data_IF_825295975110
#
_entry.id   IF_825295975110
#
_cell.length_a   1.000
_cell.length_b   1.000
_cell.length_c   1.000
_cell.angle_alpha   90.00
_cell.angle_beta   90.00
_cell.angle_gamma   90.00
#
_symmetry.space_group_name_H-M   'P 1'
#
loop_
_entity.id
_entity.type
_entity.pdbx_description
1 polymer ?
#
# COMPACT_ATOMS: atom_id res chain seq x y z
N UNK A 1 -12.30 -31.45 -42.88
CA UNK A 1 -12.42 -30.40 -42.58
C UNK A 1 -11.65 -30.36 -41.09
N UNK A 2 -11.31 -32.21 -40.92
CA UNK A 2 -11.00 -32.18 -39.36
C UNK A 2 -9.33 -31.86 -39.07
N UNK A 3 -8.53 -31.90 -40.37
CA UNK A 3 -6.84 -31.56 -40.61
C UNK A 3 -6.77 -30.32 -40.25
N UNK A 4 -7.81 -29.05 -40.50
CA UNK A 4 -7.57 -27.70 -40.44
C UNK A 4 -7.57 -27.18 -38.86
N UNK A 5 -8.85 -28.06 -38.02
CA UNK A 5 -8.79 -27.51 -36.84
C UNK A 5 -7.58 -27.83 -35.89
N UNK A 6 -6.95 -29.18 -35.86
CA UNK A 6 -5.79 -29.78 -35.48
C UNK A 6 -4.64 -29.02 -35.38
N UNK A 7 -4.51 -28.62 -36.97
CA UNK A 7 -3.57 -27.62 -37.09
C UNK A 7 -3.64 -26.28 -36.48
N UNK A 8 -4.54 -25.86 -36.45
CA UNK A 8 -4.87 -24.49 -35.37
C UNK A 8 -4.53 -24.79 -33.81
N UNK A 9 -5.33 -25.66 -33.46
CA UNK A 9 -5.04 -26.21 -32.16
C UNK A 9 -3.66 -26.53 -31.63
N UNK A 10 -2.51 -27.33 -32.15
CA UNK A 10 -1.29 -27.01 -32.34
C UNK A 10 -0.21 -25.69 -32.24
N UNK A 11 -0.73 -24.66 -33.43
CA UNK A 11 -0.08 -23.62 -34.15
C UNK A 11 -0.81 -22.77 -32.43
N UNK A 12 -1.82 -22.59 -31.66
CA UNK A 12 -2.37 -22.17 -30.53
C UNK A 12 -0.98 -22.85 -29.38
N UNK A 13 -1.45 -23.82 -28.92
CA UNK A 13 -0.20 -24.25 -27.73
C UNK A 13 1.10 -24.41 -28.17
N UNK A 14 1.74 -24.18 -29.38
CA UNK A 14 3.00 -23.70 -29.71
C UNK A 14 3.18 -22.07 -29.34
N UNK A 15 2.21 -21.41 -29.73
CA UNK A 15 1.91 -19.80 -29.60
C UNK A 15 1.88 -19.34 -28.11
N UNK A 16 1.28 -20.35 -27.04
CA UNK A 16 1.12 -19.95 -25.75
C UNK A 16 2.29 -20.62 -25.12
N UNK A 17 3.41 -21.41 -25.25
CA UNK A 17 4.58 -21.90 -24.88
C UNK A 17 5.92 -21.06 -24.85
N UNK A 18 5.86 -20.91 -26.49
CA UNK A 18 6.92 -19.67 -26.67
C UNK A 18 6.24 -18.34 -25.84
N UNK A 19 5.27 -17.87 -25.55
CA UNK A 19 4.56 -16.67 -24.82
C UNK A 19 5.45 -17.16 -23.13
N UNK A 20 4.84 -18.06 -22.83
CA UNK A 20 5.45 -18.18 -21.38
C UNK A 20 7.04 -18.73 -21.30
N UNK A 21 7.21 -19.20 -22.39
CA UNK A 21 9.11 -19.57 -22.22
C UNK A 21 9.72 -17.70 -22.04
N UNK A 22 8.66 -16.80 -23.27
CA UNK A 22 9.61 -15.78 -23.46
C UNK A 22 9.16 -15.11 -21.95
N UNK A 23 8.08 -15.04 -21.42
CA UNK A 23 8.25 -14.27 -19.87
C UNK A 23 8.90 -15.66 -18.39
N UNK A 24 9.13 -16.46 -18.81
CA UNK A 24 9.52 -17.18 -17.94
C UNK A 24 10.97 -17.11 -17.33
N UNK A 25 11.84 -15.91 -17.63
CA UNK A 25 13.22 -15.79 -16.76
C UNK A 25 12.38 -14.74 -16.00
N UNK A 26 11.89 -13.45 -16.82
CA UNK A 26 10.92 -12.72 -15.48
C UNK A 26 10.56 -12.68 -14.49
N UNK A 27 9.10 -13.83 -15.02
CA UNK A 27 8.52 -13.97 -13.99
C UNK A 27 9.59 -15.15 -12.72
N UNK A 28 10.51 -16.00 -12.95
CA UNK A 28 10.94 -16.33 -12.17
C UNK A 28 11.71 -14.93 -10.96
N UNK A 29 12.37 -14.24 -11.72
CA UNK A 29 13.41 -12.79 -11.15
C UNK A 29 12.18 -12.57 -9.81
N UNK A 30 10.97 -12.17 -10.67
CA UNK A 30 10.18 -11.41 -9.95
C UNK A 30 9.61 -12.71 -8.52
N UNK A 31 9.47 -13.79 -8.81
CA UNK A 31 8.93 -14.49 -8.18
C UNK A 31 10.29 -14.51 -7.18
N UNK A 32 11.61 -14.56 -7.11
CA UNK A 32 12.17 -15.19 -6.14
C UNK A 32 12.45 -13.96 -5.63
N UNK A 33 13.11 -12.82 -6.26
CA UNK A 33 12.89 -11.47 -5.44
C UNK A 33 11.66 -10.83 -4.87
N UNK A 34 10.51 -10.97 -5.08
CA UNK A 34 9.43 -10.52 -4.18
C UNK A 34 9.52 -11.59 -3.26
N UNK A 35 9.33 -13.11 -3.39
CA UNK A 35 9.00 -14.24 -2.50
C UNK A 35 10.43 -13.89 -1.35
N UNK A 36 11.29 -14.03 -1.69
CA UNK A 36 12.85 -14.52 -1.06
C UNK A 36 12.66 -13.93 0.39
N UNK A 37 12.33 -12.16 0.22
CA UNK A 37 12.66 -11.56 1.36
C UNK A 37 11.45 -11.78 2.41
N UNK A 38 10.05 -12.15 1.83
CA UNK A 38 8.83 -12.46 2.53
C UNK A 38 9.21 -13.85 3.01
N UNK A 39 9.68 -14.50 3.11
CA UNK A 39 9.56 -16.00 3.17
C UNK A 39 11.15 -15.99 4.24
N UNK A 40 11.97 -15.61 4.23
CA UNK A 40 12.99 -14.84 5.08
C UNK A 40 12.20 -14.37 6.14
N UNK A 41 11.58 -13.59 6.07
CA UNK A 41 10.64 -12.97 7.52
C UNK A 41 9.71 -13.90 7.90
N UNK A 42 9.06 -14.33 7.45
CA UNK A 42 8.21 -15.86 7.89
C UNK A 42 9.15 -16.78 8.66
N UNK A 43 9.85 -17.32 7.99
CA UNK A 43 10.74 -18.00 8.79
C UNK A 43 11.24 -17.30 9.74
N UNK A 44 11.80 -16.38 10.59
CA UNK A 44 12.61 -15.49 11.19
C UNK A 44 10.55 -15.23 12.69
N UNK A 45 9.97 -14.64 11.91
CA UNK A 45 8.63 -14.77 12.27
C UNK A 45 8.70 -16.13 13.43
N UNK A 46 9.10 -17.33 13.16
CA UNK A 46 8.59 -18.41 14.37
C UNK A 46 10.01 -18.62 15.36
N UNK A 47 11.04 -18.08 14.79
CA UNK A 47 12.59 -17.79 15.96
C UNK A 47 12.25 -17.16 16.77
N UNK A 48 13.03 -17.89 17.81
CA UNK A 48 13.04 -16.90 19.77
C UNK A 48 13.82 -15.83 19.23
N UNK A 49 13.13 -14.35 19.50
CA UNK A 49 14.10 -13.11 20.24
C UNK A 49 15.55 -13.15 20.30
N UNK A 50 16.17 -12.93 19.82
CA UNK A 50 18.15 -13.01 21.00
C UNK A 50 17.92 -11.56 21.68
N UNK A 51 18.73 -11.47 22.19
CA UNK A 51 19.30 -10.85 23.86
C UNK A 51 19.58 -9.47 23.48
N UNK A 52 20.00 -9.00 21.66
CA UNK A 52 20.55 -7.99 21.43
C UNK A 52 19.71 -7.96 20.36
N UNK A 53 18.76 -8.22 19.86
CA UNK A 53 18.01 -7.95 18.69
C UNK A 53 18.58 -8.70 17.42
N UNK A 54 19.57 -9.85 17.50
CA UNK A 54 19.00 -11.17 16.84
C UNK A 54 18.29 -12.55 16.79
N UNK A 55 17.97 -13.23 15.97
CA UNK A 55 17.34 -14.20 16.05
C UNK A 55 18.44 -15.47 16.36
N UNK A 56 17.46 -15.94 17.55
CA UNK A 56 17.95 -17.42 18.13
C UNK A 56 17.69 -18.10 16.89
N UNK A 57 18.88 -19.03 16.28
CA UNK A 57 18.43 -20.03 15.01
C UNK A 57 18.29 -21.32 15.52
N UNK A 58 17.29 -22.05 15.31
CA UNK A 58 16.88 -23.23 15.10
C UNK A 58 15.72 -23.35 16.31
N UNK A 59 15.52 -22.16 17.46
CA UNK A 59 14.82 -22.45 18.62
C UNK A 59 13.55 -21.50 17.93
N UNK A 60 12.45 -22.21 18.10
CA UNK A 60 10.86 -22.16 17.69
C UNK A 60 10.04 -21.81 18.65
N UNK A 61 9.66 -20.90 18.71
CA UNK A 61 8.45 -20.09 19.24
C UNK A 61 7.42 -19.36 18.62
N UNK A 62 6.58 -19.29 19.52
CA UNK A 62 5.12 -19.11 19.19
C UNK A 62 4.77 -17.39 20.11
N UNK A 63 5.94 -17.32 20.77
CA UNK A 63 5.95 -15.69 21.95
C UNK A 63 5.69 -14.44 21.06
N UNK A 64 6.34 -14.42 19.36
CA UNK A 64 6.20 -13.63 18.66
C UNK A 64 4.75 -13.23 18.15
N UNK A 65 3.63 -14.30 17.98
CA UNK A 65 2.37 -14.33 17.34
C UNK A 65 1.89 -13.82 18.71
N UNK A 66 2.01 -14.25 19.86
CA UNK A 66 1.23 -14.11 21.09
C UNK A 66 1.53 -12.83 21.51
N UNK A 67 2.63 -12.19 21.02
CA UNK A 67 2.89 -10.84 21.32
C UNK A 67 2.41 -9.86 20.70
N UNK A 68 1.43 -10.27 19.76
CA UNK A 68 0.58 -9.00 18.54
C UNK A 68 -0.72 -8.87 19.63
N UNK A 69 -1.24 -10.05 20.18
CA UNK A 69 -2.17 -9.65 20.56
C UNK A 69 -1.95 -9.10 22.38
N UNK A 70 -1.45 -10.37 22.94
CA UNK A 70 -1.59 -10.41 23.95
C UNK A 70 0.46 -9.68 24.58
N UNK A 71 0.21 -8.70 25.33
CA UNK A 71 1.82 -8.40 26.66
C UNK A 71 1.57 -9.17 27.98
N UNK A 72 2.54 -9.40 27.99
CA UNK A 72 3.13 -10.20 29.11
C UNK A 72 3.74 -9.02 30.45
N UNK A 73 2.52 -8.65 31.60
CA UNK A 73 3.31 -7.56 32.28
C UNK A 73 4.55 -7.94 32.80
N UNK A 74 5.99 -7.12 33.07
CA UNK A 74 7.39 -7.15 33.27
C UNK A 74 7.14 -7.43 35.06
N UNK A 75 6.26 -7.53 35.70
CA UNK A 75 6.63 -7.52 36.88
C UNK A 75 5.43 -8.85 37.69
N UNK A 76 4.33 -8.45 37.30
CA UNK A 76 3.71 -9.59 37.59
C UNK A 76 3.25 -10.83 36.53
N UNK A 77 3.66 -10.93 35.76
CA UNK A 77 3.85 -11.57 34.54
C UNK A 77 2.09 -12.38 34.41
N UNK A 78 1.79 -10.64 34.56
CA UNK A 78 -0.01 -11.08 34.16
C UNK A 78 0.02 -11.22 32.68
N UNK A 79 -1.26 -12.04 31.95
CA UNK A 79 -1.00 -11.32 30.56
C UNK A 79 -2.48 -10.61 30.66
N UNK A 80 -2.25 -9.23 29.50
CA UNK A 80 -3.16 -8.10 29.11
C UNK A 80 -3.08 -8.31 27.89
N UNK A 81 -4.26 -7.59 27.26
CA UNK A 81 -4.42 -7.04 26.25
C UNK A 81 -3.21 -6.16 25.89
N UNK A 82 -2.18 -6.38 24.29
CA UNK A 82 -1.60 -5.58 23.45
C UNK A 82 -2.76 -4.08 22.86
N UNK A 83 -2.93 -3.19 24.40
CA UNK A 83 -4.25 -2.46 23.79
C UNK A 83 -3.43 -1.18 22.76
N UNK A 84 -1.48 -0.85 22.74
CA UNK A 84 -1.24 -0.05 21.89
C UNK A 84 -1.10 -0.58 20.52
N UNK A 85 -0.96 -2.05 20.50
CA UNK A 85 -0.57 -2.86 18.95
C UNK A 85 -2.17 -2.98 18.19
N UNK A 86 -3.36 -3.42 19.25
CA UNK A 86 -4.74 -3.31 18.66
C UNK A 86 -4.82 -1.79 18.64
N UNK A 87 -5.05 -0.69 19.32
CA UNK A 87 -5.12 0.55 18.47
C UNK A 87 -4.45 0.79 17.74
N UNK A 88 -3.17 0.75 17.38
CA UNK A 88 -2.65 0.63 15.99
C UNK A 88 -2.73 0.12 14.89
N UNK A 89 -3.10 -0.80 15.10
CA UNK A 89 -3.95 -1.72 14.16
C UNK A 89 -5.43 -1.41 13.46
N UNK A 90 -6.01 -0.96 14.41
CA UNK A 90 -7.47 -0.77 14.17
C UNK A 90 -7.31 0.84 13.75
N UNK A 91 -6.81 1.40 14.54
CA UNK A 91 -6.48 3.24 13.61
C UNK A 91 -6.13 3.11 12.46
N UNK A 92 -5.21 2.32 11.94
CA UNK A 92 -4.64 2.16 10.11
C UNK A 92 -5.67 1.52 9.48
N UNK A 93 -6.60 0.39 9.97
CA UNK A 93 -7.78 -0.40 9.62
C UNK A 93 -8.55 1.28 8.95
N UNK A 94 -8.84 1.74 10.28
CA UNK A 94 -10.33 2.90 9.86
C UNK A 94 -9.69 3.70 9.13
N UNK A 95 -8.28 4.66 9.03
CA UNK A 95 -7.93 5.15 8.09
C UNK A 95 -7.63 5.00 6.41
N UNK A 96 -7.73 3.43 6.34
CA UNK A 96 -7.30 3.23 5.00
C UNK A 96 -8.57 2.72 4.59
N UNK A 97 -9.66 2.31 5.19
CA UNK A 97 -11.21 2.77 4.66
C UNK A 97 -11.84 3.86 4.37
N UNK A 98 -11.57 4.91 5.91
CA UNK A 98 -12.50 6.55 5.24
C UNK A 98 -11.20 6.91 3.96
N UNK A 99 -10.10 6.72 3.79
CA UNK A 99 -9.49 7.17 3.03
C UNK A 99 -10.15 6.34 1.64
N UNK A 100 -9.97 5.15 1.55
CA UNK A 100 -10.66 4.75 0.48
C UNK A 100 -12.07 5.24 -0.16
N UNK A 101 -13.15 5.28 0.86
CA UNK A 101 -14.66 5.68 0.57
C UNK A 101 -13.82 7.32 0.29
N UNK A 102 -13.48 8.31 1.09
CA UNK A 102 -13.15 9.39 0.44
C UNK A 102 -12.22 9.49 -0.94
N UNK A 103 -11.69 8.59 -1.01
CA UNK A 103 -11.20 8.64 -2.63
C UNK A 103 -12.35 8.18 -3.95
N UNK A 104 -13.17 7.38 -2.98
CA UNK A 104 -14.17 6.89 -4.40
C UNK A 104 -15.33 8.02 -4.78
N UNK A 105 -15.49 8.64 -3.20
CA UNK A 105 -16.58 9.59 -3.41
C UNK A 105 -15.84 10.90 -4.25
N UNK A 106 -14.92 10.84 -4.10
CA UNK A 106 -14.51 12.31 -4.62
C UNK A 106 -13.55 11.90 -5.81
N UNK A 107 -13.23 10.89 -6.63
CA UNK A 107 -12.24 10.12 -7.45
C UNK A 107 -13.22 9.38 -8.49
N UNK A 108 -14.25 9.03 -8.23
CA UNK A 108 -15.31 8.69 -9.35
C UNK A 108 -15.93 9.62 -10.08
N UNK A 109 -16.69 10.82 -9.19
CA UNK A 109 -17.25 11.94 -10.19
C UNK A 109 -15.89 12.48 -10.71
N UNK A 110 -14.91 12.52 -10.49
CA UNK A 110 -14.23 13.17 -11.18
C UNK A 110 -13.93 11.89 -12.61
N UNK A 111 -13.28 11.09 -12.86
CA UNK A 111 -13.34 10.03 -13.38
C UNK A 111 -14.46 10.32 -14.02
N UNK A 112 -15.73 10.08 -13.74
CA UNK A 112 -16.85 10.29 -14.77
C UNK A 112 -17.08 11.24 -15.74
N UNK A 113 -16.72 12.35 -14.85
CA UNK A 113 -16.37 14.01 -15.50
C UNK A 113 -15.63 13.79 -16.67
N UNK A 114 -14.37 13.33 -16.41
CA UNK A 114 -13.39 13.59 -17.99
C UNK A 114 -13.69 12.36 -18.88
N UNK A 115 -14.39 11.10 -18.20
CA UNK A 115 -14.97 10.54 -19.52
C UNK A 115 -15.90 10.76 -20.05
N UNK A 116 -16.65 11.63 -19.89
CA UNK A 116 -17.67 12.53 -20.73
C UNK A 116 -17.34 13.30 -21.22
N UNK A 117 -16.11 14.10 -21.10
CA UNK A 117 -15.32 14.99 -21.94
C UNK A 117 -14.85 15.03 -23.49
N UNK A 118 -14.96 15.61 -24.65
CA UNK A 118 -14.04 15.50 -25.65
C UNK A 118 -12.66 14.93 -25.95
N UNK A 119 -12.12 13.90 -27.11
CA UNK A 119 -10.87 13.75 -26.72
C UNK A 119 -9.94 14.98 -26.51
N UNK A 120 -10.28 16.06 -26.71
CA UNK A 120 -9.32 17.14 -26.73
C UNK A 120 -9.02 17.59 -25.57
N UNK A 121 -9.86 17.32 -25.05
CA UNK A 121 -9.95 18.14 -23.42
C UNK A 121 -9.85 16.99 -22.33
N UNK A 122 -9.82 15.93 -22.26
CA UNK A 122 -9.94 14.80 -21.62
C UNK A 122 -8.31 14.56 -21.55
N UNK A 123 -7.79 14.50 -22.42
CA UNK A 123 -6.19 14.36 -22.30
C UNK A 123 -5.76 15.58 -21.54
N UNK A 124 -5.82 16.32 -21.43
CA UNK A 124 -5.59 17.76 -20.83
C UNK A 124 -5.93 17.75 -19.22
N UNK A 125 -7.07 17.10 -18.56
CA UNK A 125 -7.57 16.40 -18.08
C UNK A 125 -6.47 15.24 -16.56
N UNK A 126 -6.35 14.32 -17.52
CA UNK A 126 -6.03 13.18 -17.25
C UNK A 126 -4.10 13.85 -16.79
N UNK A 127 -3.55 14.63 -17.43
CA UNK A 127 -2.31 15.28 -17.28
C UNK A 127 -2.56 15.93 -16.41
N UNK A 128 -3.19 16.36 -15.88
CA UNK A 128 -3.54 17.56 -14.91
C UNK A 128 -3.51 16.91 -13.19
N UNK A 129 -4.17 15.39 -13.52
CA UNK A 129 -4.12 14.51 -12.54
C UNK A 129 -3.35 13.68 -12.33
N UNK A 130 -2.22 13.07 -13.13
CA UNK A 130 -1.06 12.50 -13.20
C UNK A 130 0.16 13.46 -12.60
N UNK A 131 0.20 14.73 -12.55
CA UNK A 131 1.29 15.48 -12.10
C UNK A 131 1.56 15.57 -10.78
N UNK A 132 0.93 15.42 -9.70
CA UNK A 132 0.59 15.54 -8.34
C UNK A 132 1.47 13.54 -8.12
N UNK A 133 1.19 12.33 -9.08
CA UNK A 133 1.74 11.35 -9.53
C UNK A 133 3.63 11.45 -9.78
N UNK A 134 3.91 12.71 -10.14
CA UNK A 134 5.54 12.79 -10.56
C UNK A 134 6.18 13.63 -9.04
N UNK A 135 5.82 13.83 -8.62
CA UNK A 135 6.27 14.90 -7.26
C UNK A 135 6.20 13.52 -6.20
N UNK A 136 7.56 13.84 -5.33
CA UNK A 136 8.50 12.99 -4.63
C UNK A 136 7.22 13.38 -3.35
N UNK A 137 7.29 12.21 -2.71
CA UNK A 137 5.76 11.90 -1.72
C UNK A 137 6.16 13.12 -0.37
N UNK A 138 7.49 12.68 0.13
CA UNK A 138 8.32 14.17 0.57
C UNK A 138 7.48 15.16 0.62
N UNK A 139 8.06 15.88 -0.62
CA UNK A 139 7.47 17.10 -0.84
C UNK A 139 6.10 17.38 -0.73
N UNK A 140 4.75 16.03 -1.37
CA UNK A 140 3.71 16.74 -0.60
C UNK A 140 3.18 16.79 0.76
N UNK A 141 3.95 15.84 1.28
CA UNK A 141 3.45 15.76 2.69
C UNK A 141 4.59 17.12 3.66
N UNK A 142 5.08 17.29 2.79
CA UNK A 142 5.51 18.84 3.87
C UNK A 142 4.90 19.97 2.67
N UNK A 143 4.21 20.16 1.77
CA UNK A 143 3.63 20.95 1.31
C UNK A 143 2.00 21.36 1.73
N UNK A 144 1.48 19.75 2.05
CA UNK A 144 0.50 20.25 3.00
C UNK A 144 0.37 20.31 4.38
N UNK A 145 1.45 20.10 5.07
CA UNK A 145 1.90 20.29 6.47
C UNK A 145 1.80 22.07 6.45
N UNK A 146 2.69 22.27 5.37
CA UNK A 146 2.57 24.02 5.29
C UNK A 146 1.72 24.81 4.81
N UNK A 147 0.38 23.99 4.38
CA UNK A 147 -0.47 24.71 3.91
C UNK A 147 -1.49 25.16 4.93
N UNK A 148 -1.28 23.60 5.83
CA UNK A 148 -2.68 23.14 7.17
C UNK A 148 -2.03 23.97 8.49
N UNK A 149 -0.64 24.25 8.48
CA UNK A 149 0.33 24.82 9.85
C UNK A 149 -0.94 26.17 10.56
N UNK A 150 -0.50 26.83 11.46
CA UNK A 150 -1.12 27.60 12.19
C UNK A 150 -0.54 28.90 11.41
N UNK A 151 0.40 29.07 10.90
CA UNK A 151 1.18 30.19 10.03
C UNK A 151 1.42 29.79 8.62
N UNK A 152 0.12 28.80 7.84
CA UNK A 152 0.12 28.19 6.48
C UNK A 152 -1.10 29.09 6.19
N UNK A 153 -0.89 28.94 4.90
CA UNK A 153 -1.48 29.68 3.65
C UNK A 153 -2.92 29.82 3.82
N UNK A 154 -3.75 28.68 4.10
CA UNK A 154 -5.10 28.65 4.92
C UNK A 154 -5.21 29.51 6.03
N UNK A 155 -4.64 29.77 6.82
CA UNK A 155 -4.87 30.02 8.12
C UNK A 155 -4.94 31.74 8.08
N UNK A 156 -3.60 32.21 7.24
CA UNK A 156 -3.74 33.28 6.88
C UNK A 156 -4.47 34.00 6.08
N UNK A 157 -5.38 32.74 4.95
CA UNK A 157 -6.50 33.54 4.32
C UNK A 157 -7.43 33.81 4.93
N UNK A 158 -7.57 32.84 5.73
CA UNK A 158 -9.02 32.74 7.12
C UNK A 158 -9.02 33.86 8.01
N UNK A 159 -8.00 33.92 8.46
CA UNK A 159 -6.99 35.53 9.30
C UNK A 159 -7.82 36.57 8.88
N UNK A 160 -7.48 36.83 7.23
CA UNK A 160 -7.39 38.04 6.37
C UNK A 160 -9.06 38.40 5.94
N UNK A 161 -9.93 37.06 5.20
CA UNK A 161 -11.08 37.11 5.71
C UNK A 161 -11.98 37.58 6.85
N UNK A 162 -11.54 37.58 8.12
CA UNK A 162 -11.99 37.80 9.22
C UNK A 162 -13.04 36.21 9.92
N UNK A 163 -12.89 35.44 8.96
CA UNK A 163 -13.63 34.00 9.70
C UNK A 163 -12.98 33.46 11.00
N UNK A 164 -11.99 33.84 10.81
CA UNK A 164 -11.22 32.96 12.58
C UNK A 164 -10.79 34.52 12.99
N UNK A 165 -10.47 34.57 14.13
CA UNK A 165 -9.73 35.35 15.01
C UNK A 165 -8.75 35.10 15.22
N UNK A 166 -8.40 33.91 15.39
CA UNK A 166 -6.93 33.38 15.90
C UNK A 166 -6.84 31.91 15.25
N UNK A 167 -5.25 31.79 14.65
CA UNK A 167 -5.23 30.71 13.96
C UNK A 167 -4.68 29.26 14.54
#
# INVERSE_FOLDING_TARGET
MSRASDVAETAHRRDIRNRWLLSAPALVIIFFAAIGPLFVVLLYSFMVKGDYGDVKYWQFSTEGWFGVLFQRDIFDDTVTLADANIQIFLRSVRLSLMTTLATLVFGFPTAYFIATRPQRTREIWLFLITIPFWTNLLIRTYAIMEVIRNEGVVNSILLKTGIIQEP
#
